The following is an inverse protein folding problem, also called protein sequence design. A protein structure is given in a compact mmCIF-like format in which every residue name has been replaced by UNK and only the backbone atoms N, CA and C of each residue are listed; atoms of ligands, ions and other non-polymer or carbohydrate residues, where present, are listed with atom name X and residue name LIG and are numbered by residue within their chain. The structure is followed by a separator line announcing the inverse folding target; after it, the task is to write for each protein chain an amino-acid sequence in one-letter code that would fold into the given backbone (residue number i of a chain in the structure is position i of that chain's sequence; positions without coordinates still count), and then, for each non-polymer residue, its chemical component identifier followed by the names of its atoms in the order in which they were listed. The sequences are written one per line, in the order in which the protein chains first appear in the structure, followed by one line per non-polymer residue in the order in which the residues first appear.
data_IF_162437187752
#
_entry.id   IF_162437187752
#
_cell.length_a   1.000
_cell.length_b   1.000
_cell.length_c   1.000
_cell.angle_alpha   90.00
_cell.angle_beta   90.00
_cell.angle_gamma   90.00
#
_symmetry.space_group_name_H-M   'P 1'
#
loop_
_entity.id
_entity.type
_entity.pdbx_description
1 polymer ?
#
# COMPACT_ATOMS: atom_id res chain seq x y z
N UNK A 1 -48.05 18.92 8.00
CA UNK A 1 -47.78 18.03 7.52
C UNK A 1 -46.27 18.66 6.46
N UNK A 2 -45.23 19.73 7.24
CA UNK A 2 -44.07 19.94 6.91
C UNK A 2 -42.83 19.61 7.44
N UNK A 3 -42.86 18.87 8.63
CA UNK A 3 -42.39 18.47 9.47
C UNK A 3 -41.54 16.98 9.34
N UNK A 4 -42.85 16.59 8.59
CA UNK A 4 -42.13 15.25 8.02
C UNK A 4 -41.11 15.02 6.67
N UNK A 5 -41.77 16.07 5.57
CA UNK A 5 -40.85 16.52 4.26
C UNK A 5 -39.49 17.09 4.75
N UNK A 6 -39.13 17.68 5.73
CA UNK A 6 -37.78 18.21 6.45
C UNK A 6 -37.50 17.08 6.71
N UNK A 7 -37.58 16.11 7.93
CA UNK A 7 -37.22 15.13 8.42
C UNK A 7 -36.67 13.97 7.01
N UNK A 8 -37.75 13.49 5.79
CA UNK A 8 -37.21 13.05 4.74
C UNK A 8 -36.13 14.09 3.95
N UNK A 9 -36.10 14.95 3.70
CA UNK A 9 -35.02 15.57 2.86
C UNK A 9 -33.70 15.55 3.62
N UNK A 10 -33.82 15.73 4.53
CA UNK A 10 -32.51 15.74 5.93
C UNK A 10 -31.95 14.59 5.72
N UNK A 11 -32.59 13.41 5.85
CA UNK A 11 -32.20 12.27 5.68
C UNK A 11 -31.64 12.04 4.22
N UNK A 12 -32.18 12.27 3.00
CA UNK A 12 -31.73 11.91 1.98
C UNK A 12 -30.60 12.45 1.56
N UNK A 13 -30.11 13.56 2.24
CA UNK A 13 -28.77 14.57 1.97
C UNK A 13 -27.92 13.59 2.86
N UNK A 14 -28.04 13.22 4.23
CA UNK A 14 -27.36 12.44 4.62
C UNK A 14 -26.85 10.97 4.43
N UNK A 15 -27.57 10.10 3.34
CA UNK A 15 -27.39 9.05 3.17
C UNK A 15 -26.96 9.26 1.52
N UNK A 16 -26.70 10.67 0.85
CA UNK A 16 -25.62 11.22 -0.45
C UNK A 16 -24.13 11.49 -0.23
N UNK A 17 -23.65 11.55 1.17
CA UNK A 17 -22.12 11.10 1.64
C UNK A 17 -21.99 10.08 2.39
N UNK A 18 -22.61 8.88 2.15
CA UNK A 18 -22.29 7.17 2.07
C UNK A 18 -21.10 7.12 1.74
N UNK A 19 -19.62 7.34 2.18
CA UNK A 19 -18.83 6.64 2.59
C UNK A 19 -18.20 5.89 1.45
N UNK A 20 -17.49 6.46 0.29
CA UNK A 20 -16.92 5.45 -0.39
C UNK A 20 -15.63 4.94 0.87
N UNK A 21 -16.20 3.81 0.69
CA UNK A 21 -15.21 2.69 1.22
C UNK A 21 -14.90 2.46 0.34
N UNK A 22 -13.42 3.41 -0.16
CA UNK A 22 -11.82 2.86 -0.49
C UNK A 22 -11.43 1.80 -0.15
N UNK A 23 -12.16 0.59 -0.85
CA UNK A 23 -11.52 -1.11 -0.64
C UNK A 23 -10.37 -1.07 -0.68
N UNK A 24 -10.21 -1.74 0.09
CA UNK A 24 -8.55 -1.88 1.17
C UNK A 24 -7.73 -2.45 -0.33
N UNK A 25 -7.64 -1.81 -1.81
CA UNK A 25 -7.03 -2.12 -2.97
C UNK A 25 -5.44 -1.24 -2.46
N UNK A 26 -5.05 -1.18 -1.97
CA UNK A 26 -3.77 -0.27 -1.70
C UNK A 26 -2.54 -1.88 -1.69
N UNK A 27 -2.09 -1.66 -2.86
CA UNK A 27 -0.92 -2.65 -3.03
C UNK A 27 0.12 -2.77 -1.27
N UNK A 28 0.05 -4.09 -1.11
CA UNK A 28 0.93 -3.84 0.13
C UNK A 28 2.18 -3.60 0.24
N UNK A 29 2.61 -2.57 1.17
CA UNK A 29 4.25 -2.05 0.86
C UNK A 29 4.52 -2.58 1.73
N UNK A 30 6.25 -2.83 1.10
CA UNK A 30 7.15 -3.41 2.02
C UNK A 30 7.24 -2.56 3.27
N UNK A 31 7.70 -3.24 4.60
CA UNK A 31 7.97 -2.65 5.99
C UNK A 31 9.30 -3.56 5.85
N UNK A 32 9.62 -2.70 7.53
CA UNK A 32 11.00 -3.05 7.98
C UNK A 32 11.95 -3.47 6.72
N UNK A 33 12.14 -2.84 5.52
CA UNK A 33 13.01 -2.89 5.12
C UNK A 33 14.91 -2.44 5.54
N UNK A 34 15.56 -3.75 5.97
CA UNK A 34 16.93 -3.46 6.17
C UNK A 34 17.90 -4.36 5.36
N UNK A 35 19.03 -3.48 5.09
CA UNK A 35 20.33 -4.21 5.13
C UNK A 35 20.80 -5.28 6.27
N UNK A 36 21.81 -6.61 5.61
CA UNK A 36 22.56 -7.06 6.84
C UNK A 36 24.33 -7.32 5.89
N UNK A 37 24.88 -6.95 6.25
CA UNK A 37 26.36 -7.00 5.69
C UNK A 37 27.15 -7.97 6.54
N UNK A 38 27.60 -8.95 6.40
CA UNK A 38 28.99 -9.49 6.89
C UNK A 38 30.04 -10.20 5.88
N UNK A 39 31.03 -9.33 6.05
CA UNK A 39 32.01 -10.28 5.10
C UNK A 39 32.00 -9.88 3.79
N UNK A 40 31.16 -8.82 3.38
CA UNK A 40 31.16 -8.30 2.05
C UNK A 40 29.63 -9.21 1.46
N UNK A 41 29.19 -10.13 2.23
CA UNK A 41 27.93 -10.76 1.69
C UNK A 41 26.89 -9.61 2.55
N UNK A 42 26.48 -9.28 1.50
CA UNK A 42 24.99 -8.28 1.71
C UNK A 42 23.79 -9.27 1.12
N UNK A 43 22.69 -8.67 2.10
CA UNK A 43 21.25 -9.42 1.97
C UNK A 43 20.28 -8.36 2.42
N UNK A 44 19.58 -8.08 1.68
CA UNK A 44 18.18 -7.10 1.73
C UNK A 44 17.06 -7.95 2.18
N UNK A 45 16.80 -7.24 3.55
CA UNK A 45 15.09 -8.12 3.97
C UNK A 45 14.29 -7.35 4.28
N UNK A 46 12.81 -7.52 4.35
CA UNK A 46 11.91 -6.99 4.64
C UNK A 46 11.24 -7.74 5.36
N UNK A 47 9.67 -7.42 5.29
CA UNK A 47 8.36 -7.63 5.85
C UNK A 47 7.12 -7.08 4.61
N UNK A 48 6.15 -8.14 4.54
CA UNK A 48 5.05 -7.72 3.78
C UNK A 48 3.78 -8.38 4.32
N UNK A 49 2.66 -7.48 4.49
CA UNK A 49 1.14 -8.09 4.56
C UNK A 49 0.92 -9.31 3.60
N UNK A 50 0.27 -10.76 4.39
CA UNK A 50 0.15 -11.95 3.08
C UNK A 50 -0.34 -11.58 1.77
N UNK A 51 -0.48 -11.63 0.87
CA UNK A 51 -1.38 -11.16 -0.47
C UNK A 51 -0.57 -11.90 -1.48
N UNK A 52 -1.07 -11.47 -2.42
CA UNK A 52 -0.69 -12.83 -4.10
C UNK A 52 -0.08 -11.65 -4.45
N UNK A 53 0.55 -10.92 -4.55
CA UNK A 53 1.26 -10.16 -4.81
C UNK A 53 2.90 -10.39 -4.97
N UNK A 54 3.66 -9.95 -6.51
CA UNK A 54 5.01 -10.42 -6.01
C UNK A 54 5.95 -9.33 -5.73
N UNK A 55 7.31 -9.50 -4.91
CA UNK A 55 7.75 -8.60 -4.92
C UNK A 55 9.09 -8.28 -5.98
N UNK A 56 9.77 -6.92 -6.27
CA UNK A 56 11.05 -6.95 -6.92
C UNK A 56 11.86 -6.06 -6.40
N UNK A 57 12.85 -6.64 -5.96
CA UNK A 57 13.91 -5.52 -5.61
C UNK A 57 14.67 -4.65 -6.68
N UNK A 58 15.28 -3.30 -6.26
CA UNK A 58 15.63 -2.65 -7.14
C UNK A 58 17.03 -1.57 -6.50
N UNK A 59 18.36 -1.78 -6.76
CA UNK A 59 19.49 -1.28 -6.37
C UNK A 59 20.27 -0.11 -7.34
N UNK A 60 21.02 0.91 -6.64
CA UNK A 60 21.47 1.90 -7.48
C UNK A 60 22.92 2.22 -6.57
N UNK A 61 24.03 2.70 -6.89
CA UNK A 61 24.79 3.30 -6.85
C UNK A 61 24.48 4.99 -6.44
N UNK A 62 24.57 5.43 -5.65
CA UNK A 62 24.79 7.00 -5.24
C UNK A 62 24.63 7.89 -7.04
N UNK A 63 23.21 8.48 -7.15
CA UNK A 63 23.69 9.53 -8.44
C UNK A 63 23.13 8.57 -10.03
N UNK A 64 22.99 6.80 -9.43
CA UNK A 64 23.37 5.71 -10.80
C UNK A 64 21.73 5.76 -11.21
N UNK A 65 20.89 4.85 -12.31
CA UNK A 65 19.95 4.35 -12.75
C UNK A 65 19.77 3.14 -11.89
N UNK A 66 18.60 2.80 -11.15
CA UNK A 66 18.40 1.59 -10.86
C UNK A 66 18.20 0.17 -11.69
N UNK A 67 18.99 -0.53 -11.25
CA UNK A 67 18.94 -2.10 -11.45
C UNK A 67 18.22 -2.75 -10.78
N UNK A 68 17.36 -3.62 -11.56
CA UNK A 68 16.89 -4.88 -10.49
C UNK A 68 17.42 -6.25 -10.49
N UNK A 69 17.03 -6.68 -8.92
CA UNK A 69 18.14 -7.96 -8.86
C UNK A 69 17.24 -9.49 -8.91
N UNK A 70 17.61 -9.61 -9.95
CA UNK A 70 16.72 -10.81 -10.71
C UNK A 70 16.49 -11.76 -9.04
N UNK A 71 18.38 -11.98 -8.27
CA UNK A 71 18.46 -13.05 -7.32
C UNK A 71 17.32 -13.30 -6.25
N UNK A 72 16.38 -11.31 -5.86
CA UNK A 72 15.28 -11.28 -5.39
C UNK A 72 14.02 -11.42 -5.41
N UNK A 73 13.26 -12.17 -5.84
CA UNK A 73 12.18 -12.21 -6.04
C UNK A 73 11.18 -12.79 -4.81
N UNK A 74 10.15 -12.25 -4.42
CA UNK A 74 9.45 -12.91 -3.51
C UNK A 74 7.90 -13.54 -4.06
#
# INVERSE_FOLDING_TARGET
MEAGKTVLCMAAWMSAWSITAEGDNTVPKAENVRWVSLDFKTVLNWTVRPSDYRYTVLYALENGDWTENPDCSQ
#
